data_IF_892860597352
#
_entry.id   IF_892860597352
#
_cell.length_a   1.000
_cell.length_b   1.000
_cell.length_c   1.000
_cell.angle_alpha   90.00
_cell.angle_beta   90.00
_cell.angle_gamma   90.00
#
_symmetry.space_group_name_H-M   'P 1'
#
loop_
_entity.id
_entity.type
_entity.pdbx_description
1 polymer ?
#
# COMPACT_ATOMS: atom_id res chain seq x y z
N UNK A 1 -5.13 28.52 -28.42
CA UNK A 1 -6.37 27.35 -28.19
C UNK A 1 -7.20 27.14 -29.41
N UNK A 2 -7.53 25.97 -29.37
CA UNK A 2 -8.79 25.80 -30.09
C UNK A 2 -10.23 26.05 -29.57
N UNK A 3 -11.44 25.69 -29.78
CA UNK A 3 -13.00 26.04 -28.91
C UNK A 3 -12.98 24.56 -28.56
N UNK A 4 -12.04 23.45 -29.09
CA UNK A 4 -12.18 22.20 -28.21
C UNK A 4 -11.39 22.13 -27.19
N UNK A 5 -10.11 22.75 -27.22
CA UNK A 5 -8.89 23.16 -26.42
C UNK A 5 -9.33 23.32 -24.98
N UNK A 6 -10.11 24.43 -25.15
CA UNK A 6 -10.75 25.54 -24.45
C UNK A 6 -11.94 24.41 -23.49
N UNK A 7 -12.59 24.13 -24.37
CA UNK A 7 -13.57 22.87 -23.53
C UNK A 7 -13.55 21.80 -22.98
N UNK A 8 -12.26 21.59 -23.11
CA UNK A 8 -11.58 19.99 -22.43
C UNK A 8 -10.56 21.05 -21.30
N UNK A 9 -9.94 21.87 -21.31
CA UNK A 9 -9.41 22.41 -20.42
C UNK A 9 -10.74 22.77 -19.04
N UNK A 10 -11.59 23.14 -18.97
CA UNK A 10 -13.09 23.40 -18.21
C UNK A 10 -13.42 22.30 -17.60
N UNK A 11 -13.49 21.00 -18.30
CA UNK A 11 -14.53 19.58 -18.11
C UNK A 11 -13.11 18.31 -17.13
N UNK A 12 -11.75 18.82 -18.09
CA UNK A 12 -10.77 18.03 -17.43
C UNK A 12 -11.21 17.11 -16.02
N UNK A 13 -10.95 17.85 -15.04
CA UNK A 13 -11.64 17.97 -13.54
C UNK A 13 -12.62 16.64 -13.59
N UNK A 14 -13.66 16.96 -14.36
CA UNK A 14 -15.38 16.00 -14.46
C UNK A 14 -14.67 14.58 -15.00
N UNK A 15 -14.10 14.92 -15.93
CA UNK A 15 -13.87 13.86 -17.29
C UNK A 15 -12.86 12.74 -15.90
N UNK A 16 -11.89 13.01 -15.04
CA UNK A 16 -11.19 12.68 -14.23
C UNK A 16 -11.46 11.94 -13.26
N UNK A 17 -12.52 12.51 -13.14
CA UNK A 17 -13.53 11.71 -12.02
C UNK A 17 -14.16 10.87 -12.69
N UNK A 18 -14.96 10.85 -13.96
CA UNK A 18 -15.54 9.99 -14.67
C UNK A 18 -14.75 8.73 -15.15
N UNK A 19 -13.71 8.88 -15.24
CA UNK A 19 -12.49 7.76 -15.19
C UNK A 19 -12.26 6.81 -14.29
N UNK A 20 -12.41 7.36 -13.31
CA UNK A 20 -11.81 6.77 -11.62
C UNK A 20 -13.46 5.86 -11.30
N UNK A 21 -14.14 7.05 -11.52
CA UNK A 21 -15.63 6.50 -11.20
C UNK A 21 -15.87 4.77 -12.28
N UNK A 22 -15.63 5.43 -13.23
CA UNK A 22 -16.22 4.17 -14.88
C UNK A 22 -14.79 2.78 -14.25
N UNK A 23 -13.62 3.05 -14.23
CA UNK A 23 -12.97 2.08 -13.52
C UNK A 23 -12.93 1.30 -12.22
N UNK A 24 -13.60 2.11 -11.49
CA UNK A 24 -13.83 1.50 -9.63
C UNK A 24 -14.70 0.39 -10.24
N UNK A 25 -16.24 0.92 -10.70
CA UNK A 25 -17.47 0.58 -11.19
C UNK A 25 -16.87 -1.00 -12.07
N UNK A 26 -16.08 -0.95 -13.11
CA UNK A 26 -15.93 -1.99 -13.44
C UNK A 26 -14.60 -3.26 -13.16
N UNK A 27 -13.81 -2.71 -12.33
CA UNK A 27 -13.02 -3.61 -11.45
C UNK A 27 -13.92 -4.25 -10.43
N UNK A 28 -14.75 -3.39 -9.69
CA UNK A 28 -15.71 -4.02 -8.39
C UNK A 28 -16.68 -4.87 -9.25
N UNK A 29 -17.23 -4.74 -10.12
CA UNK A 29 -17.76 -5.74 -10.78
C UNK A 29 -17.03 -6.89 -11.26
N UNK A 30 -15.92 -6.87 -11.74
CA UNK A 30 -15.01 -7.86 -12.40
C UNK A 30 -14.43 -8.66 -11.06
N UNK A 31 -14.12 -7.99 -9.90
CA UNK A 31 -13.66 -8.56 -8.54
C UNK A 31 -14.65 -9.23 -7.80
N UNK A 32 -15.85 -8.70 -7.74
CA UNK A 32 -17.24 -9.33 -7.45
C UNK A 32 -17.79 -10.17 -8.49
N UNK A 33 -17.17 -10.80 -9.28
CA UNK A 33 -17.88 -11.56 -10.69
C UNK A 33 -16.83 -12.75 -10.26
N UNK A 34 -15.49 -12.20 -10.22
CA UNK A 34 -14.31 -13.50 -9.94
C UNK A 34 -14.85 -14.24 -8.14
N UNK A 35 -15.27 -13.23 -7.27
CA UNK A 35 -15.92 -13.48 -6.13
C UNK A 35 -16.85 -15.03 -6.41
N UNK A 36 -18.35 -14.15 -7.07
CA UNK A 36 -19.73 -15.33 -7.07
C UNK A 36 -19.50 -16.32 -8.68
N UNK A 37 -18.32 -16.69 -8.68
CA UNK A 37 -17.79 -17.51 -9.95
C UNK A 37 -16.95 -18.40 -9.19
N UNK A 38 -16.59 -18.34 -8.29
CA UNK A 38 -15.89 -18.92 -7.38
C UNK A 38 -14.68 -18.98 -7.52
N UNK A 39 -13.77 -18.13 -8.19
CA UNK A 39 -12.85 -17.88 -8.57
C UNK A 39 -11.80 -17.09 -7.50
N UNK A 40 -12.53 -16.25 -6.40
CA UNK A 40 -11.60 -15.80 -5.43
C UNK A 40 -11.22 -17.15 -4.46
N UNK A 41 -9.59 -16.70 -3.67
CA UNK A 41 -9.20 -17.94 -2.89
C UNK A 41 -9.99 -17.33 -1.67
N UNK A 42 -9.68 -18.35 -0.35
CA UNK A 42 -10.13 -18.35 0.63
C UNK A 42 -8.66 -17.78 1.22
N UNK A 43 -7.80 -17.56 1.31
CA UNK A 43 -6.65 -17.12 2.38
C UNK A 43 -6.98 -15.83 3.18
N UNK A 44 -7.19 -14.23 1.91
CA UNK A 44 -7.20 -13.19 2.66
C UNK A 44 -8.28 -13.26 2.37
N UNK A 45 -9.43 -13.38 1.29
CA UNK A 45 -10.88 -12.73 1.30
C UNK A 45 -11.85 -13.41 2.31
N UNK A 46 -11.65 -14.80 2.85
CA UNK A 46 -12.26 -15.20 3.73
C UNK A 46 -11.90 -14.78 5.58
N UNK A 47 -10.38 -15.17 5.59
CA UNK A 47 -10.36 -14.17 7.31
C UNK A 47 -10.58 -12.59 7.13
N UNK A 48 -10.58 -11.96 6.18
CA UNK A 48 -11.23 -10.73 6.11
C UNK A 48 -12.84 -10.48 6.66
N UNK A 49 -13.77 -11.45 5.79
CA UNK A 49 -14.84 -11.58 5.65
C UNK A 49 -15.24 -11.93 7.07
N UNK A 50 -14.63 -12.91 7.45
CA UNK A 50 -14.65 -13.59 8.91
C UNK A 50 -14.43 -12.23 9.78
N UNK A 51 -13.15 -11.70 10.10
CA UNK A 51 -12.81 -10.84 10.85
C UNK A 51 -14.17 -9.87 11.17
N UNK A 52 -14.99 -9.21 9.92
CA UNK A 52 -15.54 -7.98 9.61
C UNK A 52 -16.72 -9.08 10.56
N UNK A 53 -17.44 -9.91 10.12
CA UNK A 53 -18.48 -10.49 10.69
C UNK A 53 -18.40 -10.59 11.95
N UNK A 54 -17.19 -11.19 12.47
CA UNK A 54 -17.13 -11.56 13.93
C UNK A 54 -17.10 -10.58 14.74
N UNK A 55 -16.67 -9.77 14.43
CA UNK A 55 -16.57 -7.97 15.09
C UNK A 55 -18.25 -7.27 14.99
N UNK A 56 -18.40 -7.49 13.70
CA UNK A 56 -20.07 -6.91 13.73
C UNK A 56 -21.29 -7.74 15.03
N UNK A 57 -20.93 -8.94 15.02
CA UNK A 57 -21.94 -9.75 16.09
C UNK A 57 -21.04 -9.85 17.77
N UNK A 58 -20.12 -8.89 17.97
CA UNK A 58 -19.50 -8.80 19.12
C UNK A 58 -18.19 -9.37 19.91
N UNK A 59 -17.58 -10.18 18.48
CA UNK A 59 -16.08 -10.90 18.56
C UNK A 59 -15.09 -10.37 17.66
N UNK A 60 -14.48 -9.12 18.36
CA UNK A 60 -14.00 -7.78 17.97
C UNK A 60 -12.63 -8.81 17.57
N UNK A 61 -11.97 -8.44 16.08
CA UNK A 61 -10.91 -9.48 15.47
C UNK A 61 -10.61 -10.37 15.61
N UNK A 62 -12.10 -11.36 15.88
CA UNK A 62 -11.91 -13.04 16.04
C UNK A 62 -11.54 -13.46 15.08
N UNK A 63 -10.93 -14.21 14.79
CA UNK A 63 -10.61 -15.26 13.18
C UNK A 63 -10.16 -16.61 14.06
N UNK A 64 -10.87 -17.67 13.19
CA UNK A 64 -11.00 -19.24 13.12
C UNK A 64 -9.94 -19.43 12.27
N UNK A 65 -9.31 -18.63 11.15
CA UNK A 65 -8.67 -19.34 10.36
C UNK A 65 -7.18 -19.01 10.09
N UNK A 66 -6.78 -18.84 11.25
CA UNK A 66 -5.08 -19.27 11.28
C UNK A 66 -4.47 -20.43 11.35
N UNK A 67 -3.57 -20.56 10.39
CA UNK A 67 -2.76 -21.89 10.10
C UNK A 67 -1.89 -22.52 10.92
N UNK A 68 -1.74 -21.67 12.43
CA UNK A 68 -0.56 -22.08 13.34
C UNK A 68 -1.77 -22.12 14.71
N UNK A 69 -2.74 -22.52 14.48
CA UNK A 69 -3.38 -22.26 15.82
C UNK A 69 -5.18 -23.07 15.73
N UNK A 70 -5.79 -24.05 16.42
CA UNK A 70 -6.83 -24.77 16.29
C UNK A 70 -7.70 -23.83 17.17
N UNK A 71 -7.63 -22.88 17.59
CA UNK A 71 -7.98 -22.18 18.63
C UNK A 71 -8.56 -20.93 17.86
N UNK A 72 -9.32 -19.68 18.40
CA UNK A 72 -9.89 -18.45 17.56
C UNK A 72 -8.67 -17.55 18.05
N UNK A 73 -8.05 -16.77 17.07
CA UNK A 73 -7.10 -15.75 17.47
C UNK A 73 -7.45 -14.45 16.89
N UNK A 74 -6.81 -13.54 17.46
CA UNK A 74 -7.10 -12.03 17.26
C UNK A 74 -6.18 -11.64 15.57
N UNK A 75 -6.94 -11.35 14.91
CA UNK A 75 -6.52 -10.54 13.41
C UNK A 75 -5.26 -9.96 13.75
N UNK A 76 -5.36 -8.85 14.97
CA UNK A 76 -3.79 -7.94 14.79
C UNK A 76 -2.97 -9.06 15.83
N UNK A 77 -2.67 -10.20 16.03
CA UNK A 77 -1.70 -11.25 16.33
C UNK A 77 -1.40 -11.71 14.82
N UNK A 78 -1.51 -11.48 13.73
CA UNK A 78 -0.93 -11.07 12.59
C UNK A 78 -0.74 -9.93 11.83
N UNK A 79 -1.63 -8.83 11.70
CA UNK A 79 -1.26 -7.52 11.15
C UNK A 79 -2.15 -6.84 11.83
N UNK A 80 -1.09 -5.43 12.28
CA UNK A 80 -1.75 -4.49 12.80
C UNK A 80 -2.68 -3.68 11.86
N UNK A 81 -3.74 -3.62 11.41
CA UNK A 81 -4.64 -2.76 10.38
C UNK A 81 -5.80 -2.42 11.29
N UNK A 82 -5.15 -0.84 11.49
CA UNK A 82 -5.77 -0.17 12.70
C UNK A 82 -7.64 0.21 11.61
N UNK A 83 -7.43 0.79 10.39
CA UNK A 83 -8.22 1.24 9.65
C UNK A 83 -9.48 0.24 9.34
N UNK A 84 -9.07 -0.90 9.33
CA UNK A 84 -10.30 -2.11 9.46
C UNK A 84 -11.76 -1.36 10.09
N UNK A 85 -11.05 -0.89 11.70
CA UNK A 85 -12.64 -0.22 12.49
C UNK A 85 -13.52 0.76 11.36
N UNK A 86 -12.31 1.59 10.81
CA UNK A 86 -12.99 3.07 9.86
C UNK A 86 -14.16 2.47 8.32
N UNK A 87 -13.80 0.74 8.41
CA UNK A 87 -14.29 0.59 7.14
C UNK A 87 -15.81 -0.54 7.85
N UNK A 88 -15.39 -0.87 9.16
CA UNK A 88 -16.49 -1.53 9.53
C UNK A 88 -17.92 -0.80 9.95
N UNK A 89 -18.40 -0.29 9.93
CA UNK A 89 -19.35 0.35 9.52
C UNK A 89 -20.32 0.31 8.16
N UNK A 90 -19.15 0.30 7.17
CA UNK A 90 -19.45 0.30 6.04
C UNK A 90 -19.60 -1.35 5.48
N UNK A 91 -18.91 -1.98 6.25
CA UNK A 91 -19.20 -3.24 6.29
C UNK A 91 -20.72 -3.98 6.81
N UNK A 92 -20.98 -3.41 8.03
CA UNK A 92 -21.99 -3.52 8.96
C UNK A 92 -23.63 -3.55 8.08
N UNK A 93 -23.29 -2.17 7.31
CA UNK A 93 -24.56 -2.00 6.25
C UNK A 93 -25.14 -3.17 5.49
N UNK A 94 -23.87 -3.98 4.57
CA UNK A 94 -24.25 -5.20 3.79
C UNK A 94 -23.07 -6.16 4.32
N UNK A 95 -23.52 -6.69 5.53
CA UNK A 95 -22.27 -7.91 5.84
C UNK A 95 -22.30 -9.06 4.58
N UNK A 96 -21.36 -8.82 4.08
CA UNK A 96 -20.75 -9.52 2.64
C UNK A 96 -19.42 -8.89 2.35
N UNK A 97 -18.82 -10.33 1.66
CA UNK A 97 -17.32 -10.29 1.33
C UNK A 97 -17.38 -9.63 -0.11
N UNK A 98 -18.24 -9.12 -0.75
CA UNK A 98 -18.34 -8.11 -2.23
C UNK A 98 -18.60 -6.69 -1.72
N UNK A 99 -18.77 -6.60 -0.30
CA UNK A 99 -18.29 -5.42 0.16
C UNK A 99 -17.23 -4.86 0.30
N UNK A 100 -16.79 -5.63 1.24
CA UNK A 100 -15.13 -5.50 1.18
C UNK A 100 -14.33 -5.35 0.01
N UNK A 101 -14.74 -5.96 -1.41
CA UNK A 101 -13.91 -5.94 -2.42
C UNK A 101 -14.53 -4.79 -3.41
N UNK A 102 -15.78 -4.18 -3.75
CA UNK A 102 -16.11 -2.84 -3.73
C UNK A 102 -15.13 -1.35 -3.15
N UNK A 103 -15.14 -1.97 -1.33
CA UNK A 103 -14.46 -0.84 -0.91
C UNK A 103 -12.93 -0.59 -1.22
N UNK A 104 -12.35 -1.69 -1.67
CA UNK A 104 -11.10 -2.06 -1.98
C UNK A 104 -11.13 -1.53 -3.37
N UNK A 105 -11.87 -1.76 -4.48
CA UNK A 105 -11.94 -1.07 -5.89
C UNK A 105 -12.09 0.55 -5.54
N UNK A 106 -12.99 0.74 -4.72
CA UNK A 106 -13.31 2.70 -4.55
C UNK A 106 -12.03 3.11 -4.20
N UNK A 107 -10.98 2.70 -2.87
CA UNK A 107 -9.83 3.38 -2.51
C UNK A 107 -8.87 3.20 -3.61
N UNK A 108 -8.50 2.14 -4.48
CA UNK A 108 -7.73 2.50 -5.72
C UNK A 108 -7.97 3.18 -6.69
N UNK A 109 -9.30 3.63 -6.88
CA UNK A 109 -9.78 4.62 -7.67
C UNK A 109 -9.41 6.16 -7.36
N UNK A 110 -9.79 5.99 -5.90
CA UNK A 110 -9.60 7.20 -5.70
C UNK A 110 -7.95 7.98 -5.58
N UNK A 111 -7.60 7.08 -5.46
CA UNK A 111 -5.74 7.30 -5.89
C UNK A 111 -5.28 8.51 -6.88
N UNK A 112 -6.89 8.19 -8.28
CA UNK A 112 -6.60 9.00 -9.92
C UNK A 112 -6.79 10.41 -9.60
N UNK A 113 -7.25 10.84 -8.21
CA UNK A 113 -7.46 12.47 -8.22
C UNK A 113 -6.38 12.79 -7.79
N UNK A 114 -5.24 12.35 -6.60
CA UNK A 114 -3.85 13.08 -6.44
C UNK A 114 -3.13 12.98 -7.94
N UNK A 115 -3.40 12.03 -8.55
CA UNK A 115 -2.69 11.73 -9.92
C UNK A 115 -3.53 13.45 -10.96
N UNK A 116 -4.20 12.92 -11.05
CA UNK A 116 -4.87 14.00 -11.44
C UNK A 116 -4.53 15.98 -11.19
N UNK A 117 -4.94 16.16 -10.12
CA UNK A 117 -4.14 17.22 -9.05
C UNK A 117 -2.99 17.76 -9.61
N UNK A 118 -1.59 16.55 -9.91
CA UNK A 118 -0.14 16.61 -9.72
C UNK A 118 -0.24 16.77 -11.26
N UNK A 119 -0.58 16.47 -11.88
CA UNK A 119 -0.46 16.85 -13.71
C UNK A 119 -0.88 17.64 -13.53
N UNK A 120 -2.17 18.50 -12.78
CA UNK A 120 -2.24 19.90 -13.08
C UNK A 120 -1.53 20.96 -12.66
N UNK A 121 -0.95 20.47 -11.75
CA UNK A 121 -0.04 21.85 -11.36
C UNK A 121 1.51 21.53 -12.19
N UNK A 122 0.93 20.63 -12.93
CA UNK A 122 2.88 20.27 -13.64
C UNK A 122 2.97 20.71 -15.16
N UNK A 123 1.79 20.33 -15.58
CA UNK A 123 1.60 20.13 -17.36
C UNK A 123 0.31 21.18 -17.89
N UNK A 124 0.83 21.87 -18.68
CA UNK A 124 -0.53 23.05 -19.32
C UNK A 124 -1.91 22.33 -19.65
N UNK A 125 -3.10 22.80 -19.70
CA UNK A 125 -4.24 22.31 -19.41
C UNK A 125 -4.14 21.64 -21.32
N UNK A 126 -4.95 20.55 -20.86
CA UNK A 126 -4.82 19.86 -22.06
C UNK A 126 -5.11 18.14 -21.78
N UNK A 127 -5.02 17.09 -22.90
CA UNK A 127 -5.35 15.94 -22.63
C UNK A 127 -4.16 15.44 -21.93
N UNK A 128 -3.10 15.58 -21.85
CA UNK A 128 -1.75 15.23 -21.47
C UNK A 128 -2.12 14.94 -19.65
N UNK A 129 -2.54 15.98 -19.33
CA UNK A 129 -3.21 15.88 -17.60
C UNK A 129 -4.31 14.19 -17.76
N UNK A 130 -5.15 14.23 -18.52
CA UNK A 130 -5.69 12.83 -18.72
C UNK A 130 -4.97 11.79 -18.83
N UNK A 131 -4.27 11.88 -19.57
CA UNK A 131 -2.92 10.72 -19.75
C UNK A 131 -2.29 10.33 -18.59
N UNK A 132 -2.15 10.90 -17.91
CA UNK A 132 -1.52 10.82 -16.54
C UNK A 132 -2.35 10.05 -15.53
N UNK A 133 -3.82 10.37 -15.56
CA UNK A 133 -4.90 9.79 -14.91
C UNK A 133 -4.93 8.41 -15.52
N UNK A 134 -5.28 8.44 -16.85
CA UNK A 134 -5.33 7.02 -17.45
C UNK A 134 -4.51 5.96 -17.46
N UNK A 135 -3.60 6.36 -17.14
CA UNK A 135 -1.56 5.73 -17.15
C UNK A 135 -1.93 4.91 -15.79
N UNK A 136 -2.15 5.68 -14.78
CA UNK A 136 -2.50 5.14 -13.73
C UNK A 136 -3.51 4.09 -13.61
N UNK A 137 -4.65 4.34 -13.66
CA UNK A 137 -5.82 4.04 -14.13
C UNK A 137 -5.18 2.39 -14.60
N UNK A 138 -4.48 2.09 -16.04
CA UNK A 138 -4.36 1.13 -16.60
C UNK A 138 -3.09 0.42 -16.13
N UNK A 139 -2.56 0.92 -15.19
CA UNK A 139 -1.41 0.00 -14.08
C UNK A 139 -2.30 -1.29 -14.11
N UNK A 140 -1.34 -1.64 -14.57
CA UNK A 140 -1.51 -3.86 -14.41
C UNK A 140 -1.01 -3.94 -13.28
N UNK A 141 -0.28 -3.17 -12.33
CA UNK A 141 -0.08 -3.75 -10.72
C UNK A 141 -1.34 -3.64 -10.17
N UNK A 142 -1.41 -2.44 -9.99
CA UNK A 142 -2.84 -1.64 -9.25
C UNK A 142 -4.63 -2.68 -9.94
N UNK A 143 -4.48 -2.97 -11.36
CA UNK A 143 -5.24 -4.25 -11.49
C UNK A 143 -5.68 -5.29 -10.96
N UNK A 144 -4.18 -5.91 -11.05
CA UNK A 144 -3.77 -7.06 -10.40
C UNK A 144 -4.22 -6.56 -8.98
N UNK A 145 -3.71 -5.94 -8.20
CA UNK A 145 -4.37 -5.57 -6.83
C UNK A 145 -5.47 -5.66 -6.35
N UNK A 146 -6.69 -4.77 -7.09
CA UNK A 146 -7.76 -5.14 -7.02
C UNK A 146 -8.64 -6.19 -7.53
N UNK A 147 -8.12 -7.23 -8.18
CA UNK A 147 -8.87 -8.33 -9.02
C UNK A 147 -8.56 -9.26 -8.18
N UNK A 148 -7.43 -9.20 -7.11
CA UNK A 148 -6.65 -10.48 -6.16
C UNK A 148 -7.51 -10.22 -4.96
N UNK A 149 -7.41 -10.78 -4.13
CA UNK A 149 -8.06 -11.36 -2.98
C UNK A 149 -8.19 -9.82 -1.65
N UNK A 150 -9.58 -9.58 -1.14
CA UNK A 150 -9.03 -8.42 -0.01
C UNK A 150 -8.15 -8.28 0.42
N UNK A 151 -7.79 -7.06 0.66
CA UNK A 151 -6.84 -6.69 1.23
C UNK A 151 -6.47 -5.13 1.60
N UNK A 152 -5.77 -4.72 3.14
CA UNK A 152 -6.12 -3.18 3.86
C UNK A 152 -4.85 -2.55 2.88
N UNK A 153 -3.90 -3.10 2.30
CA UNK A 153 -2.57 -2.37 1.39
C UNK A 153 -3.25 -1.10 0.69
N UNK A 154 -4.33 -1.41 -0.54
CA UNK A 154 -4.54 -0.67 -1.23
C UNK A 154 -5.70 0.69 -1.02
N UNK A 155 -5.89 0.72 0.99
CA UNK A 155 -6.34 1.47 1.54
C UNK A 155 -5.08 2.73 1.64
N UNK A 156 -4.09 2.50 1.07
CA UNK A 156 -2.97 3.46 1.45
C UNK A 156 -2.79 4.17 0.13
N UNK A 157 -3.22 4.12 -1.27
CA UNK A 157 -2.92 4.42 -1.99
C UNK A 157 -3.33 6.15 -1.73
N UNK A 158 -4.53 6.69 -1.76
CA UNK A 158 -5.17 7.65 -1.66
C UNK A 158 -3.94 8.80 -0.67
N UNK A 159 -3.73 7.97 0.80
CA UNK A 159 -2.23 8.47 1.35
C UNK A 159 -1.63 9.24 0.91
N UNK A 160 -1.25 7.84 -0.10
CA UNK A 160 0.68 8.13 -0.46
C UNK A 160 0.48 9.06 -1.71
N UNK A 161 -0.63 8.76 -2.48
CA UNK A 161 -1.00 9.83 -3.82
C UNK A 161 -1.06 11.55 -2.96
N UNK A 162 -1.83 12.04 -1.95
CA UNK A 162 -1.77 12.79 -1.24
C UNK A 162 -0.79 13.35 -0.75
N UNK A 163 -0.08 12.82 0.13
CA UNK A 163 1.70 12.74 0.59
C UNK A 163 2.39 13.47 -0.70
N UNK A 164 2.41 12.45 -1.65
CA UNK A 164 3.19 13.14 -2.87
C UNK A 164 2.92 14.45 -3.17
N UNK A 165 1.74 15.00 -3.32
CA UNK A 165 1.22 16.22 -3.69
C UNK A 165 1.07 17.40 -2.97
N UNK A 166 1.28 17.00 -1.30
CA UNK A 166 1.24 17.57 -0.63
C UNK A 166 3.37 18.26 -0.51
N UNK A 167 4.29 17.12 -1.01
CA UNK A 167 5.75 17.05 -0.94
C UNK A 167 6.14 17.91 -1.93
N UNK A 168 5.05 18.09 -3.52
CA UNK A 168 5.37 18.42 -4.68
C UNK A 168 5.01 20.32 -4.49
N UNK A 169 4.31 20.36 -3.48
CA UNK A 169 3.67 21.88 -3.35
C UNK A 169 4.49 22.41 -2.34
N UNK A 170 5.68 21.63 -1.53
CA UNK A 170 5.94 22.59 -0.24
C UNK A 170 5.08 22.46 0.37
N UNK A 171 4.43 21.17 0.68
CA UNK A 171 3.50 21.49 2.03
C UNK A 171 3.88 20.59 2.87
N UNK A 172 5.25 20.14 3.44
CA UNK A 172 5.97 19.15 3.97
C UNK A 172 5.15 18.67 5.61
N UNK A 173 4.18 19.42 5.99
CA UNK A 173 3.84 18.95 7.20
C UNK A 173 2.74 18.14 6.67
N UNK A 174 1.89 18.50 5.88
CA UNK A 174 1.10 17.85 5.21
C UNK A 174 0.94 16.61 4.67
N UNK A 175 2.31 16.52 4.25
CA UNK A 175 2.48 15.33 3.99
C UNK A 175 2.91 14.62 5.14
N UNK A 176 3.74 14.69 6.30
CA UNK A 176 4.02 14.20 7.55
C UNK A 176 2.60 13.55 7.75
N UNK A 177 1.37 14.51 8.55
CA UNK A 177 -0.07 14.16 8.47
C UNK A 177 -0.45 12.93 8.05
N UNK A 178 -0.52 13.25 6.54
CA UNK A 178 -0.94 12.39 5.64
C UNK A 178 -0.45 11.00 5.57
N UNK A 179 0.69 10.95 5.64
CA UNK A 179 1.79 9.78 6.27
C UNK A 179 1.22 8.96 7.08
N UNK A 180 1.39 9.96 8.49
CA UNK A 180 0.85 9.00 10.02
C UNK A 180 -0.45 8.55 9.40
N UNK A 181 -1.49 9.29 9.19
CA UNK A 181 -2.58 8.57 9.24
C UNK A 181 -2.51 7.40 8.06
N UNK A 182 -1.48 6.93 6.96
CA UNK A 182 -1.41 5.46 6.47
C UNK A 182 -1.09 4.20 7.18
N UNK A 183 -0.24 5.15 8.75
CA UNK A 183 -0.37 4.03 9.89
C UNK A 183 -1.03 3.29 9.96
N UNK A 184 -2.50 3.89 10.35
CA UNK A 184 -3.40 2.79 10.44
C UNK A 184 -3.81 1.58 9.42
N UNK A 185 -3.41 2.08 8.19
CA UNK A 185 -3.84 1.15 7.05
C UNK A 185 -3.03 -0.29 7.88
N UNK A 186 -1.72 -0.34 7.64
CA UNK A 186 -0.95 -1.58 8.30
C UNK A 186 0.70 -1.31 8.66
N UNK A 187 1.05 -2.44 9.08
CA UNK A 187 2.23 -2.20 10.55
C UNK A 187 3.20 -2.01 9.63
N UNK A 188 3.37 -2.09 7.99
CA UNK A 188 4.27 -1.92 7.31
C UNK A 188 4.81 -0.85 6.81
N UNK A 189 3.71 0.10 6.76
CA UNK A 189 3.33 1.58 6.29
C UNK A 189 4.75 2.66 6.55
N UNK A 190 4.66 2.73 7.80
CA UNK A 190 6.30 3.44 8.36
C UNK A 190 7.18 2.92 7.73
N UNK A 191 7.50 1.88 6.98
CA UNK A 191 8.74 1.69 6.22
C UNK A 191 8.50 2.41 5.27
N UNK A 192 7.14 2.46 4.62
CA UNK A 192 7.21 3.83 3.18
C UNK A 192 7.51 4.96 3.32
N UNK A 193 7.00 5.47 4.50
CA UNK A 193 7.06 6.56 5.05
C UNK A 193 8.72 7.00 5.33
N UNK A 194 9.35 6.02 5.75
CA UNK A 194 11.08 6.26 6.08
C UNK A 194 11.41 6.71 4.56
N UNK A 195 11.30 6.13 3.38
CA UNK A 195 11.40 6.92 1.98
C UNK A 195 11.37 7.95 1.74
N UNK A 196 9.55 8.48 2.15
CA UNK A 196 9.33 9.68 2.18
C UNK A 196 10.45 10.62 3.18
N UNK A 197 10.49 10.55 4.22
CA UNK A 197 11.48 11.20 5.61
C UNK A 197 12.85 11.00 4.76
N UNK A 198 13.80 10.25 4.10
CA UNK A 198 14.56 10.35 3.08
C UNK A 198 14.56 11.21 2.21
N UNK A 199 13.64 11.30 1.50
CA UNK A 199 13.40 12.34 0.59
C UNK A 199 13.24 13.68 0.42
N UNK A 200 12.47 13.70 1.89
CA UNK A 200 12.33 15.17 2.88
C UNK A 200 13.56 15.93 3.21
N UNK A 201 14.72 15.19 3.69
CA UNK A 201 15.90 15.21 3.90
C UNK A 201 16.82 15.39 2.90
N UNK A 202 17.19 14.98 1.39
CA UNK A 202 17.52 15.10 0.49
C UNK A 202 16.77 16.22 -0.38
N UNK A 203 16.04 16.60 0.08
CA UNK A 203 15.17 17.86 -0.18
C UNK A 203 15.43 19.13 1.17
N UNK A 204 16.48 18.96 1.90
CA UNK A 204 16.87 19.94 2.99
C UNK A 204 15.87 20.34 3.73
N UNK A 205 14.65 19.66 3.75
CA UNK A 205 13.40 19.48 4.62
C UNK A 205 13.80 19.03 6.03
N UNK A 206 14.87 19.33 6.80
CA UNK A 206 15.37 18.39 7.88
C UNK A 206 14.06 18.57 8.84
N UNK A 207 13.39 19.45 9.86
CA UNK A 207 12.80 19.29 10.73
C UNK A 207 11.48 18.33 10.12
N UNK A 208 10.76 18.61 9.13
CA UNK A 208 9.52 17.47 9.01
C UNK A 208 9.97 16.13 8.29
N UNK A 209 11.24 15.53 7.88
CA UNK A 209 11.99 14.74 7.35
C UNK A 209 12.39 13.86 8.56
N UNK A 210 12.80 14.52 9.54
CA UNK A 210 13.43 14.09 11.23
C UNK A 210 12.19 13.86 11.90
N UNK A 211 10.99 14.47 11.84
CA UNK A 211 10.37 14.40 12.66
C UNK A 211 9.35 12.62 12.05
N UNK A 212 9.03 12.65 10.58
CA UNK A 212 8.63 11.97 10.17
C UNK A 212 9.19 10.59 10.31
N UNK A 213 10.76 10.45 10.16
CA UNK A 213 11.42 9.51 10.39
C UNK A 213 11.28 8.53 11.68
N UNK A 214 11.47 9.53 12.53
CA UNK A 214 11.67 9.04 13.97
C UNK A 214 10.37 8.64 14.51
N UNK A 215 9.30 9.19 13.95
CA UNK A 215 7.88 8.79 14.03
C UNK A 215 7.58 7.37 13.66
N UNK A 216 8.31 7.02 12.26
CA UNK A 216 7.78 5.71 11.56
C UNK A 216 8.84 4.43 12.52
N UNK A 217 9.86 4.89 12.59
CA UNK A 217 10.90 4.02 13.36
C UNK A 217 10.13 3.52 14.51
N UNK A 218 9.52 4.54 15.60
CA UNK A 218 9.02 4.43 16.97
C UNK A 218 7.67 3.38 16.68
N UNK A 219 6.62 3.77 15.47
CA UNK A 219 5.47 3.08 15.29
C UNK A 219 5.67 1.58 14.92
N UNK A 220 7.14 1.26 13.91
CA UNK A 220 7.33 0.14 13.19
C UNK A 220 7.67 -0.48 14.34
N UNK A 221 8.18 -0.37 15.20
CA UNK A 221 8.88 -1.08 16.67
C UNK A 221 7.73 -1.36 17.60
N UNK A 222 6.68 -0.37 18.29
CA UNK A 222 5.69 -0.22 18.86
C UNK A 222 4.79 -1.40 18.15
N UNK A 223 4.25 -1.30 17.27
CA UNK A 223 3.55 -2.19 16.18
C UNK A 223 3.80 -3.57 16.23
N UNK A 224 5.41 -4.08 15.92
CA UNK A 224 6.43 -4.99 15.65
C UNK A 224 6.43 -5.67 16.84
N UNK A 225 6.99 -4.97 18.26
CA UNK A 225 7.65 -5.35 18.95
C UNK A 225 6.64 -5.26 20.31
N UNK A 226 5.29 -4.41 20.40
CA UNK A 226 4.49 -4.67 21.62
C UNK A 226 2.73 -4.83 21.45
N UNK A 227 2.56 -4.17 19.83
CA UNK A 227 1.53 -4.62 19.56
C UNK A 227 0.82 -5.59 19.20
N UNK A 228 1.44 -6.12 18.20
CA UNK A 228 1.44 -7.34 17.77
C UNK A 228 1.05 -8.80 18.42
N UNK A 229 2.84 -8.90 19.27
CA UNK A 229 2.55 -9.54 20.67
C UNK A 229 1.68 -9.94 21.22
N UNK A 230 1.26 -8.48 21.74
CA UNK A 230 0.14 -8.21 23.00
C UNK A 230 -1.40 -9.06 22.41
N UNK A 231 -1.75 -8.89 21.12
CA UNK A 231 -2.79 -10.02 20.42
C UNK A 231 -2.46 -11.68 20.06
N UNK A 232 -1.08 -11.44 19.60
CA UNK A 232 -0.86 -13.08 19.27
C UNK A 232 -0.79 -13.85 20.46
N UNK A 233 0.26 -13.53 21.65
CA UNK A 233 0.57 -14.48 22.93
C UNK A 233 2.03 -15.01 22.50
N UNK A 234 2.41 -14.56 21.33
CA UNK A 234 3.82 -14.73 20.98
C UNK A 234 4.71 -14.10 19.97
N UNK A 235 5.87 -14.27 19.19
CA UNK A 235 6.84 -13.19 18.66
C UNK A 235 5.77 -12.90 17.23
N UNK A 236 6.69 -12.35 16.34
CA UNK A 236 6.03 -11.37 15.28
C UNK A 236 6.23 -12.84 14.31
N UNK A 237 5.37 -13.25 13.50
CA UNK A 237 5.29 -14.71 12.81
C UNK A 237 6.20 -14.54 11.29
N UNK A 238 6.63 -13.25 10.70
CA UNK A 238 6.92 -12.53 9.16
C UNK A 238 8.50 -12.52 9.95
N UNK A 239 9.07 -12.81 10.70
CA UNK A 239 10.69 -12.42 11.07
C UNK A 239 11.36 -13.96 10.59
N UNK A 240 10.33 -14.69 10.23
CA UNK A 240 10.97 -16.07 9.71
C UNK A 240 10.98 -15.88 8.57
N UNK A 241 10.65 -15.29 7.49
CA UNK A 241 10.61 -14.67 6.16
C UNK A 241 12.22 -13.78 6.33
N UNK A 242 12.90 -14.24 7.37
CA UNK A 242 14.53 -13.36 7.04
C UNK A 242 15.51 -14.30 7.60
N UNK A 243 14.95 -14.97 8.05
CA UNK A 243 15.74 -16.26 8.48
C UNK A 243 17.05 -16.30 7.97
N UNK A 244 17.35 -16.39 6.88
CA UNK A 244 18.73 -16.25 6.25
C UNK A 244 19.90 -14.98 6.20
N UNK A 245 19.14 -13.93 7.24
CA UNK A 245 19.65 -12.92 7.37
C UNK A 245 19.66 -12.69 9.58
N UNK A 246 18.83 -13.31 9.38
CA UNK A 246 19.19 -12.93 11.62
C UNK A 246 18.11 -13.82 12.24
N UNK A 247 17.78 -13.90 13.26
CA UNK A 247 16.82 -14.79 14.10
C UNK A 247 15.90 -13.47 14.56
N UNK A 248 16.04 -12.42 15.09
CA UNK A 248 15.51 -11.00 15.20
C UNK A 248 15.37 -10.19 14.06
N UNK A 249 14.87 -8.90 14.30
CA UNK A 249 15.08 -7.57 13.46
C UNK A 249 16.33 -6.45 13.81
N UNK A 250 16.69 -6.58 15.04
CA UNK A 250 17.66 -6.46 15.27
C UNK A 250 19.48 -6.80 14.23
N UNK A 251 18.79 -7.99 14.66
CA UNK A 251 20.23 -9.37 14.07
C UNK A 251 20.03 -8.69 12.40
N UNK A 252 18.33 -9.21 11.61
CA UNK A 252 18.58 -8.32 10.16
C UNK A 252 19.29 -7.41 10.17
N UNK A 253 18.79 -6.17 11.00
CA UNK A 253 19.53 -4.80 10.08
C UNK A 253 21.37 -5.13 10.38
N UNK A 254 21.55 -5.42 11.63
CA UNK A 254 23.29 -5.43 11.47
C UNK A 254 23.57 -6.31 10.43
N UNK A 255 23.21 -7.68 10.19
CA UNK A 255 23.57 -8.56 8.98
C UNK A 255 23.44 -7.79 7.55
N UNK A 256 22.25 -6.76 7.66
CA UNK A 256 22.66 -5.95 6.15
C UNK A 256 23.54 -5.08 5.90
N UNK A 257 23.33 -4.95 7.05
CA UNK A 257 24.48 -3.61 7.02
C UNK A 257 26.31 -3.79 7.09
N UNK A 258 26.09 -4.92 7.99
CA UNK A 258 27.54 -5.26 8.39
C UNK A 258 27.90 -6.76 7.42
N UNK A 259 27.18 -7.49 6.97
CA UNK A 259 27.69 -8.38 5.99
C UNK A 259 27.26 -8.45 4.76
N UNK A 260 27.94 -7.63 3.79
CA UNK A 260 27.87 -7.29 2.17
C UNK A 260 28.19 -9.20 1.53
N UNK A 261 28.53 -9.65 1.69
CA UNK A 261 28.33 -10.97 1.05
C UNK A 261 27.13 -12.02 1.50
N UNK A 262 26.82 -11.93 2.63
CA UNK A 262 25.66 -12.84 3.09
C UNK A 262 24.41 -11.78 2.45
N UNK A 263 24.28 -10.55 2.64
CA UNK A 263 23.32 -9.90 1.84
C UNK A 263 23.23 -9.88 0.37
N UNK A 264 24.26 -9.63 -0.16
CA UNK A 264 24.15 -10.32 -1.85
C UNK A 264 24.10 -11.98 -2.00
N UNK A 265 23.95 -12.56 -0.90
CA UNK A 265 23.74 -13.82 -1.67
C UNK A 265 22.08 -14.16 -1.23
N UNK A 266 21.35 -13.24 -0.44
CA UNK A 266 20.24 -13.40 -0.34
C UNK A 266 19.78 -12.59 -1.63
N UNK A 267 20.12 -11.56 -2.15
CA UNK A 267 19.74 -11.10 -3.34
C UNK A 267 19.79 -11.84 -4.67
N UNK A 268 20.69 -12.91 -4.42
CA UNK A 268 20.90 -13.82 -5.44
C UNK A 268 20.22 -14.75 -5.07
N UNK A 269 19.59 -15.50 -4.20
CA UNK A 269 18.40 -16.64 -4.56
C UNK A 269 17.34 -15.62 -5.11
N UNK A 270 16.79 -17.12 -5.73
CA UNK A 270 15.91 -16.87 -6.51
C UNK A 270 15.70 -15.54 -7.41
N UNK A 271 16.83 -15.01 -7.71
CA UNK A 271 17.22 -14.16 -8.65
C UNK A 271 16.51 -13.99 -10.28
N UNK A 272 15.54 -15.29 -10.58
CA UNK A 272 14.80 -15.32 -11.70
C UNK A 272 13.27 -15.11 -11.35
N UNK A 273 13.16 -15.04 -10.04
CA UNK A 273 11.64 -14.41 -9.83
C UNK A 273 11.84 -13.04 -9.29
N UNK A 274 12.96 -12.86 -8.64
CA UNK A 274 13.07 -10.95 -8.05
C UNK A 274 13.41 -10.34 -9.38
N UNK A 275 13.56 -10.47 -10.89
CA UNK A 275 13.42 -10.32 -11.62
C UNK A 275 12.74 -9.79 -12.70
N UNK A 276 11.57 -10.63 -12.10
CA UNK A 276 10.21 -11.20 -12.39
C UNK A 276 9.54 -10.29 -12.45
N UNK A 277 9.45 -9.97 -10.71
CA UNK A 277 9.04 -8.69 -10.05
C UNK A 277 9.50 -7.50 -10.18
N UNK A 278 10.65 -6.91 -10.56
CA UNK A 278 10.84 -6.11 -11.10
C UNK A 278 10.50 -5.67 -12.17
N UNK A 279 10.39 -6.50 -13.09
CA UNK A 279 9.94 -6.25 -14.39
C UNK A 279 8.57 -5.89 -14.28
N UNK A 280 8.08 -6.43 -13.52
CA UNK A 280 6.52 -6.23 -13.20
C UNK A 280 6.03 -5.00 -12.85
N UNK A 281 6.85 -5.05 -12.01
CA UNK A 281 6.65 -3.33 -11.34
C UNK A 281 7.03 -2.32 -11.82
N UNK A 282 8.53 -2.13 -12.70
CA UNK A 282 8.85 -0.91 -13.30
C UNK A 282 8.36 -1.29 -15.03
N UNK A 283 8.63 -2.35 -15.30
CA UNK A 283 8.14 -2.60 -16.74
C UNK A 283 6.96 -1.95 -17.25
N UNK A 284 6.04 -1.70 -16.55
CA UNK A 284 4.18 -1.20 -17.30
C UNK A 284 5.20 0.87 -17.64
N UNK A 285 5.58 1.11 -16.42
CA UNK A 285 6.07 2.49 -16.38
C UNK A 285 7.14 2.74 -17.35
N UNK A 286 7.77 1.69 -17.56
CA UNK A 286 9.48 1.53 -18.63
C UNK A 286 10.61 2.06 -18.12
N UNK A 287 10.69 1.62 -16.98
CA UNK A 287 11.38 2.37 -15.65
C UNK A 287 11.52 3.72 -15.65
N UNK A 288 10.36 4.72 -15.61
CA UNK A 288 10.44 6.31 -15.16
C UNK A 288 10.40 6.54 -14.07
N UNK A 289 10.21 5.50 -13.07
CA UNK A 289 10.72 5.31 -11.50
C UNK A 289 11.34 5.53 -11.27
N UNK A 290 12.46 4.81 -11.85
CA UNK A 290 14.01 4.92 -11.59
C UNK A 290 14.66 6.79 -12.00
N UNK A 291 14.29 6.79 -13.31
CA UNK A 291 14.75 8.13 -13.60
C UNK A 291 13.73 9.10 -12.91
N UNK A 292 13.02 9.03 -12.07
CA UNK A 292 12.39 10.28 -11.13
C UNK A 292 13.47 10.69 -10.77
N UNK A 293 14.60 10.80 -10.51
CA UNK A 293 15.83 11.71 -9.27
C UNK A 293 15.68 11.20 -7.90
N UNK A 294 15.43 12.42 -7.33
CA UNK A 294 15.22 12.08 -5.57
C UNK A 294 13.77 11.38 -5.02
N UNK A 295 13.11 11.22 -5.90
CA UNK A 295 11.82 10.36 -5.91
C UNK A 295 11.94 9.18 -6.16
N UNK A 296 13.27 8.24 -6.59
CA UNK A 296 13.48 7.06 -6.93
C UNK A 296 13.51 6.53 -5.13
N UNK A 297 13.95 7.37 -4.12
CA UNK A 297 14.32 7.09 -3.03
C UNK A 297 13.30 6.58 -2.23
N UNK A 298 12.11 6.35 -2.73
CA UNK A 298 10.80 5.96 -2.07
C UNK A 298 10.37 4.88 -2.37
N UNK A 299 11.04 4.11 -3.60
CA UNK A 299 11.29 2.40 -3.94
C UNK A 299 11.59 2.02 -2.84
N UNK A 300 12.93 2.51 -2.47
CA UNK A 300 14.03 1.57 -1.94
C UNK A 300 13.55 0.80 -0.72
N UNK A 301 12.69 1.23 -0.04
CA UNK A 301 12.32 -0.09 1.64
C UNK A 301 11.22 -0.54 1.23
N UNK A 302 10.30 -0.58 0.59
CA UNK A 302 9.70 -1.50 -0.27
C UNK A 302 10.44 -2.27 -1.07
N UNK A 303 11.27 -2.01 -2.00
CA UNK A 303 11.78 -3.39 -2.54
C UNK A 303 13.26 -4.20 -1.89
N UNK A 304 13.53 -3.02 -0.73
CA UNK A 304 14.48 -3.67 0.48
C UNK A 304 13.73 -4.82 0.99
N UNK A 305 12.52 -4.75 1.68
CA UNK A 305 12.04 -5.81 2.37
C UNK A 305 11.61 -6.71 2.12
N UNK A 306 11.09 -6.38 0.36
CA UNK A 306 10.59 -7.32 -0.38
C UNK A 306 11.56 -8.38 -1.41
N UNK A 307 13.03 -7.78 -2.04
CA UNK A 307 13.76 -8.86 -1.57
C UNK A 307 14.86 -8.96 -1.10
N UNK A 308 15.17 -8.23 0.16
CA UNK A 308 15.70 -9.30 1.09
C UNK A 308 15.18 -10.57 1.56
N UNK A 309 13.82 -10.31 1.63
CA UNK A 309 12.83 -11.85 2.12
C UNK A 309 13.29 -13.35 1.40
N UNK A 310 13.30 -14.34 2.17
CA UNK A 310 13.51 -15.70 2.14
C UNK A 310 12.24 -15.99 1.35
N UNK A 311 10.93 -15.06 1.32
CA UNK A 311 9.72 -15.41 0.90
C UNK A 311 9.86 -15.54 -0.60
N UNK A 312 10.03 -16.56 -1.51
CA UNK A 312 9.75 -17.03 -2.64
C UNK A 312 8.01 -17.29 -3.14
#
# INVERSE_FOLDING_TARGET
MSAAARTLARSEGRIAIGLAVGWTAVYATLAVLRHVTWHSTAFDLSVFDQVYWNTTQGRPLESTLDRGSCAPVSFFGGHFSPLQFALLPLYALLPRAETLLVLQAIAVGLGAWPVYVLARDRLRPGAERLVWVASYLLLAPLSWMVLFDFHEIPFAIPFLGWALVFVARGRHWHAVVTLLASFLVKEELPLVALGFAALLLLKRQWRPGLALGVVSVAWFVIAVKVVIPAFAGGEYRYTSFYASLGNDEVEIVRTVLTDPARTMAVLANDVRMKLRYLAAIFGPGLGLTLASGPFAVLTIPTLAYSLLSDYS
#
